data_IF_883912779165
#
_entry.id   IF_883912779165
#
_cell.length_a   1.000
_cell.length_b   1.000
_cell.length_c   1.000
_cell.angle_alpha   90.00
_cell.angle_beta   90.00
_cell.angle_gamma   90.00
#
_symmetry.space_group_name_H-M   'P 1'
#
loop_
_entity.id
_entity.type
_entity.pdbx_description
1 polymer ?
#
# COMPACT_ATOMS: atom_id res chain seq x y z
N UNK A 1 15.62 17.56 -29.69
CA UNK A 1 15.25 16.37 -29.10
C UNK A 1 16.20 15.85 -28.36
N UNK A 2 17.26 15.51 -28.69
CA UNK A 2 18.47 15.29 -28.21
C UNK A 2 18.74 15.14 -26.74
N UNK A 3 18.41 17.26 -26.47
CA UNK A 3 18.47 17.42 -24.44
C UNK A 3 17.16 16.84 -24.06
N UNK A 4 16.44 16.58 -24.54
CA UNK A 4 15.00 15.77 -23.94
C UNK A 4 14.85 14.26 -23.65
N UNK A 5 15.58 13.48 -24.35
CA UNK A 5 16.19 12.07 -24.73
C UNK A 5 17.45 12.33 -23.55
N UNK A 6 18.36 12.76 -23.65
CA UNK A 6 19.00 13.19 -22.58
C UNK A 6 18.84 13.04 -21.09
N UNK A 7 17.94 14.18 -21.05
CA UNK A 7 17.44 14.19 -19.84
C UNK A 7 16.47 13.23 -19.63
N UNK A 8 15.61 12.42 -19.83
CA UNK A 8 15.09 10.82 -19.63
C UNK A 8 16.22 9.96 -19.24
N UNK A 9 16.98 9.87 -20.19
CA UNK A 9 18.07 8.82 -19.75
C UNK A 9 18.48 8.77 -18.02
N UNK A 10 18.58 10.45 -18.36
CA UNK A 10 19.80 11.07 -17.05
C UNK A 10 18.51 11.05 -15.54
N UNK A 11 16.96 11.27 -15.61
CA UNK A 11 16.23 11.85 -15.06
C UNK A 11 14.74 11.46 -15.51
N UNK A 12 14.24 10.16 -15.39
CA UNK A 12 13.31 9.84 -16.18
C UNK A 12 12.25 10.47 -15.76
N UNK A 13 12.02 10.63 -14.08
CA UNK A 13 10.90 10.87 -13.67
C UNK A 13 10.55 12.54 -13.54
N UNK A 14 11.32 13.39 -13.98
CA UNK A 14 11.38 14.97 -14.69
C UNK A 14 10.33 15.10 -16.02
N UNK A 15 10.45 14.11 -16.71
CA UNK A 15 9.87 14.39 -18.14
C UNK A 15 8.14 13.34 -17.41
N UNK A 16 8.42 12.49 -16.81
CA UNK A 16 7.02 11.67 -16.39
C UNK A 16 6.22 12.86 -15.88
N UNK A 17 7.03 13.76 -14.94
CA UNK A 17 6.36 14.67 -14.22
C UNK A 17 6.01 16.01 -15.13
N UNK A 18 6.40 16.50 -16.27
CA UNK A 18 6.41 17.76 -16.62
C UNK A 18 5.22 17.52 -18.11
N UNK A 19 5.20 16.19 -19.04
CA UNK A 19 5.13 15.87 -20.34
C UNK A 19 3.81 14.75 -20.32
N UNK A 20 2.99 14.12 -19.46
CA UNK A 20 2.59 13.15 -19.50
C UNK A 20 2.74 12.35 -20.68
N UNK A 21 3.92 11.69 -21.01
CA UNK A 21 4.71 11.39 -22.31
C UNK A 21 5.16 10.15 -21.77
N UNK A 22 4.06 8.81 -21.52
CA UNK A 22 4.82 7.64 -20.68
C UNK A 22 5.47 6.69 -22.03
N UNK A 23 6.25 7.31 -23.18
CA UNK A 23 7.20 6.74 -23.98
C UNK A 23 7.66 8.00 -25.19
N UNK A 24 8.72 7.67 -25.24
CA UNK A 24 9.33 8.43 -26.56
C UNK A 24 9.61 7.79 -27.54
N UNK A 25 8.57 6.71 -27.91
CA UNK A 25 8.49 5.52 -29.04
C UNK A 25 8.02 6.33 -30.08
N UNK A 26 7.26 7.43 -30.54
CA UNK A 26 6.74 8.06 -31.82
C UNK A 26 8.26 8.82 -32.10
N UNK A 27 9.22 9.14 -31.54
CA UNK A 27 10.46 9.93 -31.67
C UNK A 27 12.33 9.59 -31.94
N UNK A 28 11.51 7.85 -32.43
CA UNK A 28 12.43 6.82 -31.93
C UNK A 28 13.54 6.92 -33.30
N UNK A 29 12.49 6.73 -34.29
CA UNK A 29 13.21 7.12 -35.76
C UNK A 29 13.73 8.55 -35.95
N UNK A 30 12.93 9.44 -35.38
CA UNK A 30 13.86 11.23 -35.47
C UNK A 30 14.98 11.05 -34.40
N UNK A 31 15.39 9.71 -33.96
CA UNK A 31 16.81 9.90 -32.89
C UNK A 31 18.02 9.68 -34.52
N UNK A 32 19.09 10.29 -33.64
CA UNK A 32 20.55 9.47 -34.52
C UNK A 32 20.94 8.46 -33.74
N UNK A 33 21.75 7.60 -34.19
CA UNK A 33 21.97 6.37 -33.95
C UNK A 33 22.13 6.18 -32.26
N UNK A 34 23.51 6.87 -32.56
CA UNK A 34 24.01 6.78 -31.12
C UNK A 34 22.71 6.77 -29.81
N UNK A 35 21.80 7.91 -30.20
CA UNK A 35 21.13 8.64 -28.89
C UNK A 35 19.93 7.25 -28.96
N UNK A 36 19.39 6.26 -30.23
CA UNK A 36 18.55 5.45 -30.52
C UNK A 36 19.05 4.22 -29.46
N UNK A 37 19.83 4.07 -29.98
CA UNK A 37 21.03 2.46 -29.24
C UNK A 37 20.80 2.80 -27.91
N UNK A 38 21.09 3.77 -26.95
CA UNK A 38 21.05 3.70 -25.77
C UNK A 38 20.10 3.98 -24.96
N UNK A 39 18.59 4.85 -25.76
CA UNK A 39 17.34 4.52 -25.65
C UNK A 39 16.87 3.32 -25.51
N UNK A 40 16.93 2.88 -26.97
CA UNK A 40 16.57 1.00 -26.53
C UNK A 40 16.70 0.19 -25.55
N UNK A 41 18.28 0.66 -24.99
CA UNK A 41 19.28 -0.26 -24.45
C UNK A 41 18.33 0.10 -22.91
N UNK A 42 18.14 1.82 -22.77
CA UNK A 42 18.25 1.75 -21.56
C UNK A 42 16.21 1.66 -21.35
N UNK A 43 15.63 1.58 -22.44
CA UNK A 43 14.12 1.00 -22.23
C UNK A 43 13.94 -0.42 -21.88
N UNK A 44 15.15 -1.53 -22.74
CA UNK A 44 14.90 -3.05 -22.74
C UNK A 44 15.44 -3.14 -21.24
N UNK A 45 16.25 -2.61 -20.36
CA UNK A 45 16.36 -2.37 -19.15
C UNK A 45 15.21 -2.11 -18.09
N UNK A 46 14.39 -1.70 -18.64
CA UNK A 46 13.29 -0.83 -17.86
C UNK A 46 12.19 -2.01 -18.19
N UNK A 47 12.04 -2.52 -19.39
CA UNK A 47 11.16 -3.72 -19.73
C UNK A 47 11.31 -5.36 -19.00
N UNK A 48 12.70 -4.99 -18.59
CA UNK A 48 13.12 -6.51 -17.71
C UNK A 48 13.09 -5.90 -16.18
N UNK A 49 12.79 -5.28 -15.83
CA UNK A 49 11.56 -5.50 -14.48
C UNK A 49 10.81 -5.53 -14.69
N UNK A 50 10.85 -7.08 -14.14
CA UNK A 50 9.55 -7.77 -13.71
C UNK A 50 8.21 -7.21 -13.29
N UNK A 51 7.47 -7.19 -14.10
CA UNK A 51 5.71 -6.50 -13.94
C UNK A 51 5.21 -6.45 -12.36
N UNK A 52 6.19 -5.50 -11.50
CA UNK A 52 5.56 -5.62 -10.06
C UNK A 52 4.46 -5.55 -10.00
N UNK A 53 3.77 -6.67 -9.02
CA UNK A 53 2.37 -7.35 -9.25
C UNK A 53 1.63 -5.95 -8.32
N UNK A 54 0.42 -5.96 -8.97
CA UNK A 54 -0.51 -4.86 -8.44
C UNK A 54 -0.54 -4.47 -7.23
N UNK A 55 -0.70 -5.92 -6.38
CA UNK A 55 -1.14 -5.39 -4.95
C UNK A 55 0.65 -4.97 -4.41
N UNK A 56 1.84 -5.43 -5.29
CA UNK A 56 3.15 -4.86 -4.56
C UNK A 56 2.88 -3.23 -4.82
N UNK A 57 2.79 -2.63 -6.15
CA UNK A 57 2.69 -1.44 -6.46
C UNK A 57 1.86 -0.50 -5.41
N UNK A 58 0.28 -0.82 -5.00
CA UNK A 58 -0.61 -0.59 -4.41
C UNK A 58 0.10 -0.32 -3.10
N UNK A 59 0.26 -1.24 -2.26
CA UNK A 59 1.07 -1.55 -0.84
C UNK A 59 2.18 -0.75 -0.64
N UNK A 60 2.89 -0.31 -1.79
CA UNK A 60 4.64 0.64 -1.89
C UNK A 60 3.82 1.48 -1.79
N UNK A 61 3.01 2.26 -2.30
CA UNK A 61 2.49 3.51 -1.93
C UNK A 61 1.79 3.67 -1.01
N UNK A 62 0.97 2.42 -0.16
CA UNK A 62 0.44 2.76 1.35
C UNK A 62 1.56 3.11 2.18
N UNK A 63 3.16 2.10 2.26
CA UNK A 63 4.27 2.43 3.08
C UNK A 63 5.00 3.84 2.74
N UNK A 64 4.81 3.89 1.57
CA UNK A 64 5.43 5.63 1.29
C UNK A 64 5.05 6.57 1.89
N UNK A 65 3.39 7.18 1.68
CA UNK A 65 2.63 7.94 2.35
C UNK A 65 2.54 7.50 4.03
N UNK A 66 2.34 6.24 4.72
CA UNK A 66 2.89 6.16 5.94
C UNK A 66 4.10 6.83 6.23
N UNK A 67 5.31 6.64 5.68
CA UNK A 67 6.37 6.87 6.06
C UNK A 67 6.66 8.55 5.94
N UNK A 68 5.74 9.59 5.01
CA UNK A 68 6.17 10.53 4.83
C UNK A 68 4.76 11.09 5.96
N UNK A 69 3.86 10.19 6.74
CA UNK A 69 3.06 10.63 7.48
C UNK A 69 3.27 10.53 8.99
N UNK A 70 4.83 9.56 9.09
CA UNK A 70 5.47 9.47 10.61
C UNK A 70 6.88 10.25 10.43
N UNK A 71 6.78 11.14 9.64
CA UNK A 71 8.24 12.04 9.61
C UNK A 71 7.22 13.62 10.09
N UNK A 72 5.87 13.33 10.07
CA UNK A 72 4.80 14.64 10.67
C UNK A 72 4.13 14.07 11.96
N UNK A 73 4.93 13.06 12.48
CA UNK A 73 3.99 12.56 13.96
C UNK A 73 3.31 13.37 14.49
N UNK A 74 3.45 14.56 15.02
CA UNK A 74 2.88 15.66 15.83
C UNK A 74 1.97 15.92 15.13
N UNK A 75 1.06 15.64 13.84
CA UNK A 75 0.18 16.07 13.47
C UNK A 75 -1.15 14.91 13.58
N UNK A 76 -0.08 13.99 13.37
CA UNK A 76 -1.16 12.72 13.96
C UNK A 76 -1.30 11.84 14.97
N UNK A 77 -0.68 12.78 16.24
CA UNK A 77 -0.95 12.33 17.84
C UNK A 77 -2.35 12.31 18.02
N UNK A 78 -2.76 13.46 17.74
CA UNK A 78 -4.12 13.50 18.54
C UNK A 78 -5.52 12.76 17.39
N UNK A 79 -5.28 12.45 16.15
CA UNK A 79 -5.98 12.05 15.36
C UNK A 79 -6.76 10.38 15.37
N UNK A 80 -7.95 10.46 15.47
CA UNK A 80 -8.27 9.34 15.64
C UNK A 80 -8.53 8.36 14.37
N UNK A 81 -9.28 6.90 14.21
CA UNK A 81 -8.88 5.95 13.54
C UNK A 81 -9.59 7.14 11.67
N UNK A 82 -10.87 7.33 11.93
CA UNK A 82 -11.71 7.96 10.94
C UNK A 82 -10.94 8.68 10.73
N UNK A 83 -10.01 10.10 10.97
CA UNK A 83 -9.34 10.69 10.37
C UNK A 83 -8.40 10.16 9.54
N UNK A 84 -7.14 9.83 10.46
CA UNK A 84 -6.33 9.08 9.61
C UNK A 84 -6.50 8.01 8.42
N UNK A 85 -7.44 7.38 8.53
CA UNK A 85 -8.24 6.94 7.25
C UNK A 85 -8.55 7.75 6.34
N UNK A 86 -9.53 9.12 6.51
CA UNK A 86 -9.42 10.00 5.35
C UNK A 86 -8.45 10.86 4.62
N UNK A 87 -7.06 11.22 5.68
CA UNK A 87 -5.92 11.53 5.23
C UNK A 87 -5.21 10.50 4.25
N UNK A 88 -5.42 9.34 4.87
CA UNK A 88 -4.97 8.24 3.72
C UNK A 88 -5.45 8.03 2.23
N UNK A 89 -6.48 7.99 2.43
CA UNK A 89 -7.44 7.63 1.18
C UNK A 89 -7.06 9.56 -0.10
N UNK A 90 -7.17 9.99 1.23
CA UNK A 90 -6.66 11.59 0.32
C UNK A 90 -5.38 11.41 -0.13
N UNK A 91 -4.33 11.46 0.61
CA UNK A 91 -2.82 10.80 -0.36
C UNK A 91 -2.57 10.01 -0.88
N UNK A 92 -3.38 8.61 -0.38
CA UNK A 92 -2.60 7.66 -1.64
C UNK A 92 -3.86 7.26 -2.79
N UNK A 93 -4.69 7.95 -2.50
CA UNK A 93 -5.81 8.12 -3.92
C UNK A 93 -5.32 9.42 -4.78
N UNK A 94 -4.85 9.86 -4.72
CA UNK A 94 -4.36 11.03 -5.92
C UNK A 94 -3.17 9.91 -6.14
N UNK A 95 -2.26 9.62 -5.58
CA UNK A 95 -1.10 8.98 -6.26
C UNK A 95 -1.46 7.60 -6.92
N UNK A 96 -2.67 6.58 -6.85
CA UNK A 96 -2.68 5.46 -7.10
C UNK A 96 -4.19 5.85 -8.42
N UNK A 97 -4.71 7.02 -8.38
CA UNK A 97 -5.55 7.38 -9.38
C UNK A 97 -4.11 8.30 -10.71
N UNK A 98 -3.08 8.57 -10.79
CA UNK A 98 -2.49 9.03 -11.45
C UNK A 98 -1.53 8.40 -12.02
N UNK A 99 -1.06 7.64 -11.26
CA UNK A 99 -0.48 6.78 -11.49
C UNK A 99 -0.57 5.21 -12.53
N UNK A 100 -1.86 4.52 -12.04
CA UNK A 100 -2.28 3.13 -11.92
C UNK A 100 -3.76 3.13 -12.53
N UNK A 101 -4.32 4.52 -12.52
CA UNK A 101 -6.04 4.51 -13.07
C UNK A 101 -6.75 3.75 -11.75
N UNK A 102 -6.06 3.54 -10.46
CA UNK A 102 -6.76 3.25 -9.70
C UNK A 102 -7.33 4.11 -8.27
N UNK A 103 -8.59 3.84 -8.03
CA UNK A 103 -9.19 4.42 -7.51
C UNK A 103 -10.11 3.44 -5.92
N UNK A 104 -9.81 4.89 -4.84
CA UNK A 104 -9.94 4.25 -3.57
C UNK A 104 -11.28 5.28 -3.04
N UNK A 105 -12.23 3.90 -2.61
CA UNK A 105 -13.64 5.04 -1.67
C UNK A 105 -13.33 4.64 -0.41
N UNK A 106 -14.14 5.21 0.27
CA UNK A 106 -14.67 5.13 1.75
C UNK A 106 -15.95 4.75 1.96
N UNK A 107 -15.90 3.91 3.36
CA UNK A 107 -17.49 3.22 3.95
C UNK A 107 -18.28 3.09 3.00
N UNK A 108 -17.50 2.07 1.97
CA UNK A 108 -18.07 1.13 0.94
C UNK A 108 -19.08 0.06 1.60
N UNK A 109 -20.00 0.17 1.39
CA UNK A 109 -21.02 -0.94 2.19
C UNK A 109 -20.97 -2.12 1.36
N UNK A 110 -20.34 -3.19 2.17
CA UNK A 110 -19.96 -4.54 1.62
C UNK A 110 -20.44 -5.72 2.41
N UNK A 111 -20.88 -6.74 1.50
CA UNK A 111 -21.04 -8.15 2.72
C UNK A 111 -22.00 -8.36 3.84
N UNK A 112 -21.79 -8.94 4.72
CA UNK A 112 -23.11 -9.24 5.90
C UNK A 112 -21.62 -9.43 7.05
N UNK A 113 -21.54 -8.20 7.77
CA UNK A 113 -20.95 -8.11 9.31
C UNK A 113 -22.43 -7.40 9.95
N UNK A 114 -22.02 -8.80 10.99
CA UNK A 114 -23.03 -8.81 12.06
C UNK A 114 -23.97 -7.91 12.43
N UNK A 115 -25.32 -8.14 11.72
CA UNK A 115 -26.68 -7.71 11.65
C UNK A 115 -26.58 -6.25 11.39
N UNK A 116 -25.41 -5.41 10.90
CA UNK A 116 -25.78 -4.36 9.84
C UNK A 116 -25.14 -4.76 8.41
N UNK A 117 -25.41 -3.57 7.53
CA UNK A 117 -24.42 -3.42 6.49
C UNK A 117 -22.89 -3.27 6.93
N UNK A 118 -22.32 -4.02 6.34
CA UNK A 118 -20.63 -3.89 6.85
C UNK A 118 -20.36 -2.41 6.14
N UNK A 119 -19.27 -1.83 6.44
CA UNK A 119 -18.89 -0.60 5.87
C UNK A 119 -17.43 -1.18 6.25
N UNK A 120 -16.65 -1.20 4.85
CA UNK A 120 -14.84 -1.35 4.75
C UNK A 120 -14.38 -0.01 5.01
N UNK A 121 -13.57 0.54 5.57
CA UNK A 121 -12.88 1.79 6.10
C UNK A 121 -12.47 2.21 4.31
N UNK A 122 -11.61 1.30 3.32
CA UNK A 122 -11.45 1.75 2.45
C UNK A 122 -11.47 0.27 1.38
N UNK A 123 -12.05 1.14 0.17
CA UNK A 123 -12.03 0.03 -1.05
C UNK A 123 -11.32 0.63 -2.32
N UNK A 124 -10.40 -0.54 -2.84
CA UNK A 124 -9.62 -0.06 -3.70
C UNK A 124 -9.81 -0.74 -5.08
N UNK A 125 -10.49 -0.22 -6.20
CA UNK A 125 -10.73 -0.96 -7.27
C UNK A 125 -10.27 0.39 -8.43
N UNK A 126 -10.66 -0.54 -9.66
CA UNK A 126 -10.10 -0.19 -11.15
C UNK A 126 -11.34 -0.34 -11.97
N UNK A 127 -11.58 0.97 -12.74
CA UNK A 127 -12.88 1.22 -13.36
C UNK A 127 -12.39 1.31 -14.73
N UNK A 128 -12.71 0.56 -15.59
CA UNK A 128 -12.15 0.62 -17.14
C UNK A 128 -13.18 -0.15 -17.98
N UNK A 129 -13.38 1.04 -18.91
CA UNK A 129 -14.44 1.11 -19.82
C UNK A 129 -15.98 0.36 -19.24
N UNK A 130 -16.25 0.52 -17.98
CA UNK A 130 -17.51 0.89 -17.22
C UNK A 130 -17.70 -0.82 -16.49
N UNK A 131 -16.59 -1.37 -16.27
CA UNK A 131 -16.48 -2.22 -15.96
C UNK A 131 -15.45 -2.23 -14.47
N UNK A 132 -15.58 -2.45 -13.32
CA UNK A 132 -14.87 -3.07 -11.90
C UNK A 132 -14.46 -3.87 -11.43
N UNK A 133 -13.25 -3.50 -11.38
CA UNK A 133 -11.98 -4.70 -10.97
C UNK A 133 -11.41 -4.66 -9.64
N UNK A 134 -12.17 -5.35 -8.66
CA UNK A 134 -11.87 -5.39 -7.30
C UNK A 134 -10.50 -5.61 -6.66
N UNK A 135 -9.87 -5.00 -6.74
CA UNK A 135 -8.30 -4.90 -5.90
C UNK A 135 -8.28 -5.67 -4.15
N UNK A 136 -8.70 -4.82 -3.71
CA UNK A 136 -8.70 -5.25 -2.37
C UNK A 136 -9.50 -4.27 -1.26
N UNK A 137 -9.52 -4.45 -0.28
CA UNK A 137 -10.16 -3.43 1.12
C UNK A 137 -9.25 -3.39 1.96
N UNK A 138 -9.03 -2.63 2.76
CA UNK A 138 -8.65 -2.13 3.67
C UNK A 138 -9.51 -2.09 5.21
N UNK A 139 -9.01 -2.14 6.35
CA UNK A 139 -9.51 -2.46 7.28
C UNK A 139 -8.83 -1.68 8.63
N UNK A 140 -8.90 -0.28 9.04
CA UNK A 140 -7.94 0.74 10.34
C UNK A 140 -7.94 0.63 11.51
N UNK A 141 -7.28 -0.10 12.37
CA UNK A 141 -7.80 -0.14 14.18
C UNK A 141 -6.21 0.19 14.69
N UNK A 142 -6.73 0.41 15.95
CA UNK A 142 -5.20 0.10 16.89
C UNK A 142 -5.00 -0.98 16.85
N UNK A 143 -3.62 -0.92 17.20
CA UNK A 143 -3.31 -2.35 17.22
C UNK A 143 -3.74 -3.20 17.97
N UNK A 144 -4.25 -2.96 19.17
CA UNK A 144 -4.89 -3.30 20.49
C UNK A 144 -5.97 -4.37 19.82
N UNK A 145 -6.94 -3.68 18.90
CA UNK A 145 -7.88 -4.15 18.07
C UNK A 145 -7.66 -5.27 17.01
N UNK A 146 -6.50 -5.64 16.71
CA UNK A 146 -5.89 -6.16 15.41
C UNK A 146 -6.80 -7.57 15.39
N UNK A 147 -7.20 -8.50 16.34
CA UNK A 147 -8.14 -9.54 16.14
C UNK A 147 -9.20 -9.16 15.40
N UNK A 148 -10.11 -8.20 16.31
CA UNK A 148 -11.86 -7.76 15.72
C UNK A 148 -11.25 -7.10 14.20
N UNK A 149 -10.34 -6.40 14.15
CA UNK A 149 -9.94 -6.06 12.24
C UNK A 149 -9.34 -6.51 11.61
N UNK A 150 -8.96 -7.29 11.59
CA UNK A 150 -8.61 -8.96 10.88
C UNK A 150 -10.15 -10.06 10.61
N UNK A 151 -10.89 -10.23 11.32
CA UNK A 151 -12.25 -10.51 11.45
C UNK A 151 -13.44 -9.79 10.24
N UNK A 152 -13.11 -8.52 10.71
CA UNK A 152 -13.90 -7.98 10.16
C UNK A 152 -13.52 -7.99 8.22
N UNK A 153 -12.05 -7.73 8.46
CA UNK A 153 -11.72 -7.69 7.09
C UNK A 153 -12.04 -9.09 6.35
N UNK A 154 -11.28 -10.23 6.86
CA UNK A 154 -11.82 -11.14 6.96
C UNK A 154 -13.11 -11.51 6.35
N UNK A 155 -14.34 -11.00 6.58
CA UNK A 155 -15.37 -11.18 6.59
C UNK A 155 -15.98 -10.46 5.03
N UNK A 156 -15.07 -9.90 4.53
CA UNK A 156 -15.46 -9.23 3.36
C UNK A 156 -14.47 -9.54 2.34
N UNK A 157 -13.24 -10.04 2.43
CA UNK A 157 -12.29 -10.62 1.59
C UNK A 157 -13.30 -12.01 0.84
N UNK A 158 -13.65 -11.67 -0.66
CA UNK A 158 -13.80 -13.09 -1.33
C UNK A 158 -13.34 -13.07 -2.36
N UNK A 159 -13.89 -14.59 -3.06
CA UNK A 159 -12.74 -14.58 -4.99
C UNK A 159 -12.49 -13.51 -5.81
N UNK A 160 -13.20 -11.91 -5.64
CA UNK A 160 -13.59 -11.03 -6.32
C UNK A 160 -12.12 -10.21 -6.03
N UNK A 161 -11.66 -10.35 -4.51
CA UNK A 161 -10.48 -9.59 -4.23
C UNK A 161 -9.18 -10.30 -4.67
N UNK A 162 -8.21 -9.48 -5.09
CA UNK A 162 -6.75 -9.93 -5.14
C UNK A 162 -5.92 -10.30 -3.94
N UNK A 163 -6.21 -8.92 -3.03
CA UNK A 163 -5.84 -9.20 -1.79
C UNK A 163 -6.23 -8.10 -0.84
N UNK A 164 -5.97 -8.45 0.73
CA UNK A 164 -6.65 -7.82 2.04
C UNK A 164 -5.29 -6.94 1.83
N UNK A 165 -5.56 -5.82 3.08
CA UNK A 165 -5.08 -4.39 3.84
C UNK A 165 -5.16 -4.38 5.29
N UNK A 166 -4.59 -5.20 6.42
CA UNK A 166 -5.20 -4.35 7.86
C UNK A 166 -3.32 -2.99 8.09
N UNK A 167 -4.28 -2.09 8.63
CA UNK A 167 -3.22 -0.51 8.91
C UNK A 167 -3.68 -0.81 10.46
N UNK A 168 -2.36 -1.64 10.82
CA UNK A 168 -2.75 -1.18 12.74
C UNK A 168 -2.02 0.44 13.12
N UNK A 169 -2.87 1.02 13.93
CA UNK A 169 -1.74 2.40 14.45
C UNK A 169 -1.58 1.81 15.63
N UNK A 170 -0.22 2.43 15.91
CA UNK A 170 0.59 1.60 17.13
C UNK A 170 1.20 3.15 17.69
N UNK A 171 0.41 2.97 18.99
CA UNK A 171 0.89 4.46 19.76
C UNK A 171 1.76 4.36 20.95
N UNK A 172 1.85 3.12 21.54
CA UNK A 172 2.02 2.42 22.74
C UNK A 172 3.58 1.61 22.65
N UNK A 173 4.09 1.31 22.00
CA UNK A 173 5.09 -0.06 21.76
C UNK A 173 6.12 0.31 20.65
N UNK A 174 7.33 -0.32 20.81
CA UNK A 174 7.77 -0.36 19.94
C UNK A 174 7.38 -0.89 18.23
N UNK A 175 7.78 -0.04 17.29
CA UNK A 175 7.56 -0.94 16.12
C UNK A 175 8.25 -2.52 16.09
N UNK A 176 9.02 -2.61 16.21
CA UNK A 176 9.15 -4.54 16.78
C UNK A 176 8.41 -4.89 17.59
N UNK A 177 7.87 -4.49 18.59
CA UNK A 177 6.86 -5.20 19.42
C UNK A 177 5.26 -4.92 18.82
N UNK A 178 5.42 -4.13 18.10
CA UNK A 178 4.19 -4.09 17.56
C UNK A 178 3.81 -5.22 16.23
N UNK A 179 4.92 -5.71 15.77
CA UNK A 179 4.84 -6.75 14.69
C UNK A 179 5.11 -7.89 14.96
N UNK A 180 5.79 -8.39 16.12
CA UNK A 180 6.05 -9.45 16.93
C UNK A 180 4.51 -9.68 17.42
N UNK A 181 3.64 -8.68 18.06
CA UNK A 181 2.43 -8.73 18.30
C UNK A 181 1.24 -9.32 17.55
N UNK A 182 1.33 -8.65 16.52
CA UNK A 182 0.43 -8.79 15.00
C UNK A 182 0.38 -10.26 14.83
N UNK A 183 1.86 -10.67 14.32
CA UNK A 183 2.83 -11.97 14.23
C UNK A 183 2.04 -13.25 14.93
N UNK A 184 2.03 -12.76 16.49
CA UNK A 184 1.53 -13.95 17.66
C UNK A 184 0.14 -14.09 17.39
N UNK A 185 -0.49 -12.91 17.10
CA UNK A 185 -2.19 -12.97 17.23
C UNK A 185 -2.44 -13.69 15.51
N UNK A 186 -1.62 -13.50 14.45
CA UNK A 186 -2.20 -14.73 13.36
C UNK A 186 -1.77 -16.02 13.29
N UNK A 187 -0.76 -16.38 14.34
CA UNK A 187 -0.31 -17.76 14.48
C UNK A 187 -1.18 -18.36 15.51
N UNK A 188 -1.94 -17.23 16.50
CA UNK A 188 -3.14 -17.92 17.28
C UNK A 188 -4.48 -17.82 16.55
N UNK A 189 -4.83 -17.64 15.12
CA UNK A 189 -5.72 -17.44 14.47
C UNK A 189 -6.01 -18.98 13.94
N UNK A 190 -7.16 -19.83 14.33
CA UNK A 190 -7.81 -21.55 13.73
C UNK A 190 -8.76 -21.31 12.97
N UNK A 191 -9.22 -22.47 12.49
CA UNK A 191 -10.30 -22.49 11.79
C UNK A 191 -9.90 -22.03 10.12
N UNK A 192 -11.41 -22.19 9.56
CA UNK A 192 -10.81 -21.52 8.26
C UNK A 192 -10.31 -20.25 7.88
N UNK A 193 -10.30 -19.40 9.15
CA UNK A 193 -9.84 -17.73 8.79
C UNK A 193 -8.03 -18.18 9.32
N UNK A 194 -7.76 -18.61 9.82
CA UNK A 194 -5.68 -18.96 10.11
C UNK A 194 -5.26 -18.79 8.67
N UNK A 195 -4.31 -18.37 8.94
CA UNK A 195 -3.44 -18.23 7.69
C UNK A 195 -2.62 -19.51 7.16
N UNK A 196 -2.22 -19.78 6.38
CA UNK A 196 -1.63 -20.91 6.02
C UNK A 196 -0.37 -21.08 6.02
N UNK A 197 0.31 -19.31 5.56
CA UNK A 197 2.14 -18.84 5.79
C UNK A 197 1.83 -17.41 6.55
N UNK A 198 2.84 -17.05 6.97
CA UNK A 198 3.02 -15.96 7.34
C UNK A 198 4.25 -15.40 7.49
N UNK A 199 4.82 -14.14 6.57
CA UNK A 199 6.00 -13.78 6.29
C UNK A 199 6.24 -12.44 6.82
N UNK A 200 7.46 -12.05 7.10
CA UNK A 200 7.70 -11.07 7.77
C UNK A 200 8.40 -10.46 6.07
N UNK A 201 8.25 -9.00 5.85
CA UNK A 201 8.95 -8.44 4.81
C UNK A 201 9.32 -6.78 5.10
N UNK A 202 10.40 -6.80 4.63
CA UNK A 202 10.84 -5.36 4.44
C UNK A 202 11.11 -5.22 3.30
N UNK A 203 10.65 -3.83 3.29
CA UNK A 203 11.12 -2.93 2.00
C UNK A 203 10.85 -1.62 2.19
N UNK A 204 12.35 -0.52 1.45
CA UNK A 204 12.23 0.88 1.55
C UNK A 204 12.09 1.36 3.03
N UNK A 205 12.69 -0.37 4.07
CA UNK A 205 13.31 0.84 5.73
C UNK A 205 11.87 0.41 6.39
N UNK A 206 10.69 -0.16 6.02
CA UNK A 206 9.47 -0.48 6.33
C UNK A 206 9.82 -1.79 6.47
N UNK A 207 9.32 -2.30 7.69
CA UNK A 207 8.80 -3.29 8.19
C UNK A 207 7.52 -4.05 7.79
N UNK A 208 6.74 -4.78 7.60
CA UNK A 208 5.04 -5.38 7.52
C UNK A 208 5.33 -6.66 7.58
N UNK A 209 4.16 -7.22 7.74
CA UNK A 209 3.59 -8.70 7.28
C UNK A 209 3.15 -8.73 6.74
N UNK A 210 3.29 -10.25 6.00
CA UNK A 210 1.99 -10.49 4.82
C UNK A 210 1.52 -12.27 5.03
N UNK A 211 0.13 -12.20 4.85
CA UNK A 211 -0.44 -14.06 5.77
C UNK A 211 -1.23 -13.82 4.37
N UNK A 212 -0.87 -15.83 4.32
CA UNK A 212 -2.02 -16.14 3.15
C UNK A 212 -2.71 -16.98 3.77
N UNK A 213 -4.01 -16.85 2.99
CA UNK A 213 -5.09 -17.89 2.74
C UNK A 213 -5.62 -18.52 1.76
N UNK A 214 -6.15 -19.23 2.20
CA UNK A 214 -7.27 -20.01 1.24
C UNK A 214 -8.59 -19.02 1.17
N UNK A 215 -9.24 -19.11 0.06
CA UNK A 215 -10.55 -18.57 -0.32
C UNK A 215 -11.17 -19.76 -0.34
N UNK A 216 -12.28 -19.63 0.29
CA UNK A 216 -13.32 -20.69 0.63
C UNK A 216 -14.03 -21.53 -0.48
N UNK A 217 -14.46 -20.05 -1.43
CA UNK A 217 -15.37 -20.39 -2.58
C UNK A 217 -14.32 -21.37 -3.94
N UNK A 218 -12.97 -21.05 -3.75
CA UNK A 218 -12.14 -21.28 -4.63
C UNK A 218 -10.97 -22.24 -5.13
N UNK A 219 -11.02 -22.12 -3.62
CA UNK A 219 -9.69 -22.95 -3.13
C UNK A 219 -8.34 -22.21 -3.46
N UNK A 220 -8.28 -20.93 -3.89
CA UNK A 220 -7.36 -20.08 -4.42
C UNK A 220 -6.08 -19.26 -2.92
N UNK A 221 -5.21 -19.60 -3.47
CA UNK A 221 -4.61 -18.43 -2.30
C UNK A 221 -4.79 -16.89 -2.33
N UNK A 222 -5.25 -16.31 -0.97
CA UNK A 222 -5.33 -14.60 -1.27
C UNK A 222 -4.27 -14.06 -0.14
N UNK A 223 -3.73 -13.02 -0.76
CA UNK A 223 -2.65 -12.53 0.45
C UNK A 223 -3.33 -12.02 1.66
N UNK A 224 -2.70 -11.15 2.59
CA UNK A 224 -3.30 -10.16 3.26
C UNK A 224 -1.45 -9.48 3.92
N UNK A 225 -1.73 -8.22 3.52
CA UNK A 225 -1.34 -7.33 3.90
C UNK A 225 -1.13 -6.73 5.30
N UNK A 226 -0.39 -6.80 6.39
CA UNK A 226 -0.42 -6.18 7.75
C UNK A 226 0.68 -4.95 8.07
N UNK A 227 -0.22 -3.80 7.41
CA UNK A 227 0.48 -2.77 7.63
C UNK A 227 0.71 -2.37 8.78
N UNK A 228 1.47 -1.35 9.64
CA UNK A 228 1.76 -0.52 10.95
C UNK A 228 2.21 0.60 10.78
N UNK A 229 1.11 1.60 11.06
CA UNK A 229 1.02 2.92 11.29
C UNK A 229 1.82 3.03 12.51
N UNK A 230 3.17 3.50 12.83
CA UNK A 230 4.20 3.59 13.75
C UNK A 230 4.04 5.50 14.16
N UNK A 231 3.17 5.23 15.22
CA UNK A 231 3.04 6.75 16.13
C UNK A 231 3.68 6.67 17.07
N UNK A 232 4.30 5.33 18.12
CA UNK A 232 5.13 5.70 19.22
C UNK A 232 6.83 6.05 19.12
N UNK A 233 6.80 6.94 19.26
CA UNK A 233 8.30 8.02 19.58
C UNK A 233 8.86 8.58 20.63
N UNK A 234 8.73 7.36 21.72
CA UNK A 234 9.33 7.49 23.39
C UNK A 234 10.96 8.11 23.19
N UNK A 235 11.92 7.50 22.38
CA UNK A 235 12.82 7.78 22.23
C UNK A 235 13.29 9.02 22.27
N UNK A 236 12.78 9.79 20.76
CA UNK A 236 12.80 11.22 20.73
C UNK A 236 11.75 12.34 21.57
N UNK A 237 11.06 11.93 22.00
CA UNK A 237 10.43 12.40 23.30
C UNK A 237 11.50 12.41 24.35
N UNK A 238 12.08 11.90 24.68
CA UNK A 238 12.92 11.73 25.61
C UNK A 238 14.37 12.24 25.17
N UNK A 239 14.46 12.27 24.23
CA UNK A 239 15.35 13.31 23.48
C UNK A 239 15.56 14.56 23.09
N UNK A 240 14.33 15.13 22.94
CA UNK A 240 13.97 16.32 22.97
C UNK A 240 13.65 16.59 24.23
N UNK A 241 13.14 16.00 25.32
CA UNK A 241 13.08 16.74 26.61
C UNK A 241 14.80 16.98 26.96
N UNK A 242 15.26 16.09 26.81
CA UNK A 242 17.05 16.59 26.94
C UNK A 242 17.71 17.72 26.89
N UNK A 243 17.51 17.69 25.40
CA UNK A 243 17.84 19.09 24.87
C UNK A 243 17.24 20.71 25.21
N UNK A 244 16.03 20.15 26.00
CA UNK A 244 15.20 21.72 26.60
C UNK A 244 15.80 22.29 28.35
N UNK A 245 16.75 20.91 28.65
CA UNK A 245 17.37 20.90 29.91
C UNK A 245 18.74 21.89 29.96
#
# INVERSE_FOLDING_TARGET
LSNIVMLYLQKPQVLEAFFQYDNLDDFVDLMDVDLRERYLEARSQKEDVEDVPIEEKIVGEFLSVLKLFQKRIVQFEKRDEVEITADLQDAVGEILNNKYGVHIAREFTMGRACKKLGETDLYIYEETEGQIVDYAVLENKYIENFTNQYYQLMGYLNHNFKFGITLSINRKKSLKDGINEIENKLQAMDGKFAPVDIKKVGSGGNIFLVSEHVVPETGESMKVFHLIFQLYDQERKDAAALARK
#
